data_IF_573214821956
#
_entry.id   IF_573214821956
#
_cell.length_a   1.000
_cell.length_b   1.000
_cell.length_c   1.000
_cell.angle_alpha   90.00
_cell.angle_beta   90.00
_cell.angle_gamma   90.00
#
_symmetry.space_group_name_H-M   'P 1'
#
loop_
_entity.id
_entity.type
_entity.pdbx_description
1 polymer ?
#
# COMPACT_ATOMS: atom_id res chain seq x y z
N UNK A 1 28.33 8.47 24.20
CA UNK A 1 27.57 8.23 23.90
C UNK A 1 26.82 7.88 23.20
N UNK A 2 27.24 7.80 23.27
CA UNK A 2 25.99 7.70 23.57
C UNK A 2 25.65 7.39 22.52
N UNK A 3 25.78 7.74 22.52
CA UNK A 3 24.80 7.67 21.64
C UNK A 3 23.78 6.83 21.45
N UNK A 4 24.28 6.96 21.21
CA UNK A 4 23.67 6.75 20.72
C UNK A 4 22.70 6.38 20.29
N UNK A 5 23.06 6.08 20.74
CA UNK A 5 22.76 5.68 20.28
C UNK A 5 21.89 5.52 20.09
N UNK A 6 21.40 4.98 20.94
CA UNK A 6 20.18 5.08 20.75
C UNK A 6 19.25 4.67 19.44
N UNK A 7 19.54 4.94 18.19
CA UNK A 7 19.25 4.46 16.40
C UNK A 7 19.71 3.39 16.73
N UNK A 8 19.68 2.54 17.49
CA UNK A 8 19.94 1.19 17.60
C UNK A 8 18.72 0.34 18.42
N UNK A 9 17.72 1.47 18.63
CA UNK A 9 16.41 0.58 19.53
C UNK A 9 15.76 -0.18 18.96
N UNK A 10 15.37 -0.98 19.27
CA UNK A 10 14.51 -1.79 18.35
C UNK A 10 13.12 -1.82 18.60
N UNK A 11 12.10 -1.45 17.45
CA UNK A 11 10.39 -1.06 17.61
C UNK A 11 10.03 -2.35 17.00
N UNK A 12 8.89 -2.46 17.52
CA UNK A 12 7.90 -3.80 17.25
C UNK A 12 7.09 -3.05 15.83
N UNK A 13 7.07 -3.39 14.75
CA UNK A 13 6.34 -2.77 13.62
C UNK A 13 5.07 -3.75 13.77
N UNK A 14 4.03 -3.53 12.87
CA UNK A 14 3.03 -4.61 11.82
C UNK A 14 3.43 -3.46 10.62
N UNK A 15 3.59 -4.53 9.63
CA UNK A 15 3.29 -3.76 8.46
C UNK A 15 2.80 -5.08 7.46
N UNK A 16 2.50 -4.81 6.27
CA UNK A 16 1.97 -5.62 5.33
C UNK A 16 3.19 -6.24 4.17
N UNK A 17 2.60 -7.54 3.56
CA UNK A 17 3.15 -7.80 2.60
C UNK A 17 2.00 -8.49 1.46
N UNK A 18 1.60 -7.40 0.27
CA UNK A 18 0.21 -7.27 -0.58
C UNK A 18 1.22 -8.50 -1.84
N UNK A 19 0.43 -9.00 -1.78
CA UNK A 19 1.31 -10.86 -3.06
C UNK A 19 -0.19 -10.14 -4.31
N UNK A 20 0.87 -9.98 -5.49
CA UNK A 20 0.44 -9.44 -6.55
C UNK A 20 0.89 -10.19 -7.56
N UNK A 21 0.17 -10.09 -8.58
CA UNK A 21 0.40 -11.43 -9.77
C UNK A 21 1.05 -10.42 -10.98
N UNK A 22 1.26 -9.52 -11.54
CA UNK A 22 2.02 -8.91 -11.83
C UNK A 22 2.99 -7.91 -11.19
N UNK A 23 3.89 -8.14 -10.47
CA UNK A 23 4.80 -7.29 -9.90
C UNK A 23 5.77 -6.32 -10.19
N UNK A 24 5.72 -6.30 -11.66
CA UNK A 24 6.14 -4.70 -12.12
C UNK A 24 5.50 -3.95 -12.46
N UNK A 25 3.87 -4.45 -12.70
CA UNK A 25 3.36 -3.32 -13.17
C UNK A 25 2.68 -2.81 -11.51
N UNK A 26 2.66 -3.13 -10.64
CA UNK A 26 2.02 -3.15 -8.80
C UNK A 26 3.04 -2.32 -8.76
N UNK A 27 4.33 -1.88 -9.01
CA UNK A 27 5.15 -1.19 -8.87
C UNK A 27 5.10 0.06 -8.88
N UNK A 28 4.72 -0.28 -10.11
CA UNK A 28 4.67 1.24 -11.63
C UNK A 28 3.26 1.47 -10.75
N UNK A 29 2.42 1.21 -10.51
CA UNK A 29 1.41 1.59 -10.16
C UNK A 29 1.44 2.51 -9.06
N UNK A 30 2.19 2.22 -7.67
CA UNK A 30 1.88 2.55 -6.17
C UNK A 30 3.24 3.88 -6.59
N UNK A 31 4.00 3.50 -7.39
CA UNK A 31 4.81 4.88 -7.71
C UNK A 31 4.28 6.01 -8.06
N UNK A 32 3.32 5.63 -9.24
CA UNK A 32 2.23 7.00 -9.87
C UNK A 32 1.03 6.86 -8.76
N UNK A 33 0.79 6.37 -8.24
CA UNK A 33 -0.80 6.63 -7.64
C UNK A 33 -0.33 7.23 -6.02
N UNK A 34 0.47 6.94 -5.46
CA UNK A 34 1.01 7.35 -3.53
C UNK A 34 2.31 8.47 -3.96
N UNK A 35 2.99 8.04 -4.70
CA UNK A 35 4.57 8.28 -4.99
C UNK A 35 5.40 8.00 -4.13
N UNK A 36 4.78 6.38 -4.03
CA UNK A 36 5.77 5.45 -3.42
C UNK A 36 7.13 5.36 -3.80
N UNK A 37 8.42 5.33 -2.90
CA UNK A 37 9.85 4.61 -3.52
C UNK A 37 10.52 3.57 -2.83
N UNK A 38 10.93 3.25 -3.37
CA UNK A 38 11.49 1.49 -3.03
C UNK A 38 12.41 2.09 -1.98
N UNK A 39 12.49 1.27 -0.96
CA UNK A 39 13.69 1.52 -0.06
C UNK A 39 14.26 0.50 0.24
N UNK A 40 13.53 -0.97 -0.34
CA UNK A 40 14.96 -2.13 -0.69
C UNK A 40 14.16 -2.81 -1.22
N UNK A 41 14.68 -3.72 -2.29
CA UNK A 41 14.25 -4.79 -2.83
C UNK A 41 15.43 -6.28 -2.82
N UNK A 42 14.48 -7.41 -3.41
CA UNK A 42 15.62 -8.35 -3.08
C UNK A 42 16.19 -8.31 -4.34
N UNK A 43 17.23 -8.83 -4.15
CA UNK A 43 18.26 -9.36 -5.84
C UNK A 43 17.43 -10.15 -6.61
N UNK A 44 17.17 -9.94 -7.81
CA UNK A 44 16.35 -10.54 -8.73
C UNK A 44 15.25 -9.97 -9.05
N UNK A 45 14.44 -8.99 -8.23
CA UNK A 45 13.00 -8.86 -8.58
C UNK A 45 11.91 -9.89 -7.83
N UNK A 46 10.56 -9.17 -7.80
CA UNK A 46 10.02 -10.16 -6.79
C UNK A 46 9.48 -9.37 -5.64
N UNK A 47 10.36 -9.30 -4.44
CA UNK A 47 9.82 -8.56 -3.36
C UNK A 47 10.83 -7.26 -3.33
N UNK A 48 9.63 -6.25 -2.76
CA UNK A 48 10.04 -4.94 -2.88
C UNK A 48 9.46 -4.23 -1.58
N UNK A 49 10.09 -3.24 -0.73
CA UNK A 49 9.43 -2.39 0.31
C UNK A 49 9.39 -1.17 -0.22
N UNK A 50 8.09 -0.67 -0.03
CA UNK A 50 7.98 0.52 -0.28
C UNK A 50 7.46 1.74 0.60
N UNK A 51 7.75 2.85 0.25
CA UNK A 51 7.42 3.93 1.42
C UNK A 51 6.77 5.61 0.98
N UNK A 52 5.70 5.19 1.19
CA UNK A 52 5.08 6.55 0.75
C UNK A 52 4.98 7.29 2.10
N UNK A 53 5.96 8.92 1.51
CA UNK A 53 6.65 9.64 2.95
C UNK A 53 6.65 9.21 4.14
N UNK A 54 7.52 8.13 4.50
CA UNK A 54 7.71 7.41 5.49
C UNK A 54 6.77 6.06 6.22
N UNK A 55 5.57 6.04 5.35
CA UNK A 55 4.99 5.02 5.97
C UNK A 55 5.19 3.78 4.82
N UNK A 56 5.60 2.31 5.28
CA UNK A 56 6.42 1.51 4.69
C UNK A 56 5.02 0.46 4.44
N UNK A 57 5.38 -0.56 3.43
CA UNK A 57 4.71 -1.45 3.11
C UNK A 57 5.72 -2.70 1.89
N UNK A 58 5.68 -4.05 2.30
CA UNK A 58 5.84 -4.67 1.10
C UNK A 58 5.26 -5.11 -0.29
N UNK A 59 5.75 -5.21 -1.33
CA UNK A 59 4.87 -5.81 -2.39
C UNK A 59 5.90 -7.45 -2.56
N UNK A 60 4.75 -8.12 -3.14
CA UNK A 60 5.48 -9.40 -3.12
C UNK A 60 4.63 -10.11 -4.19
N UNK A 61 5.93 -10.73 -5.34
CA UNK A 61 5.11 -12.00 -6.14
C UNK A 61 4.65 -12.69 -5.53
N UNK A 62 3.39 -13.33 -5.78
CA UNK A 62 1.76 -14.22 -5.48
C UNK A 62 3.23 -15.53 -5.57
N UNK A 63 2.72 -16.39 -4.72
CA UNK A 63 3.76 -17.54 -4.55
C UNK A 63 2.84 -18.77 -3.95
N UNK A 64 1.70 -19.34 -4.61
CA UNK A 64 0.76 -20.49 -4.28
C UNK A 64 1.31 -21.41 -3.98
N UNK A 65 2.48 -21.82 -4.17
CA UNK A 65 3.48 -23.04 -3.68
C UNK A 65 4.02 -22.64 -2.08
N UNK A 66 3.44 -21.26 -1.63
CA UNK A 66 3.87 -20.66 -0.45
C UNK A 66 2.38 -20.30 0.27
N UNK A 67 1.67 -20.63 -0.48
CA UNK A 67 0.18 -20.28 0.26
C UNK A 67 -0.12 -18.64 0.06
N UNK A 68 0.26 -17.54 -0.69
CA UNK A 68 0.81 -16.55 -0.68
C UNK A 68 -0.34 -16.31 -2.32
N UNK A 69 -1.30 -15.65 -2.21
CA UNK A 69 -2.28 -15.66 -3.37
C UNK A 69 -2.34 -14.01 -3.35
N UNK A 70 -2.38 -13.64 -4.49
CA UNK A 70 -3.00 -12.34 -5.30
C UNK A 70 -4.72 -12.23 -4.87
N UNK A 71 -4.80 -11.06 -4.29
CA UNK A 71 -6.53 -10.94 -4.52
C UNK A 71 -7.28 -11.11 -5.80
N UNK A 72 -6.47 -10.89 -7.01
CA UNK A 72 -7.23 -11.56 -8.78
C UNK A 72 -7.03 -13.31 -8.16
N UNK A 73 -6.12 -13.89 -7.65
CA UNK A 73 -6.42 -15.32 -8.18
C UNK A 73 -7.53 -16.20 -6.89
N UNK A 74 -7.88 -15.01 -5.78
CA UNK A 74 -9.00 -15.45 -4.66
C UNK A 74 -10.16 -14.62 -5.28
N UNK A 75 -10.38 -13.71 -6.02
CA UNK A 75 -11.49 -13.17 -6.15
C UNK A 75 -12.11 -12.34 -5.29
N UNK A 76 -11.39 -11.59 -4.42
CA UNK A 76 -11.65 -10.53 -3.22
C UNK A 76 -10.26 -10.93 -2.19
N UNK A 77 -10.31 -10.05 -1.27
CA UNK A 77 -9.41 -9.67 -0.47
C UNK A 77 -10.17 -9.29 0.91
N UNK A 78 -9.91 -9.48 2.33
CA UNK A 78 -10.12 -9.66 3.30
C UNK A 78 -9.77 -8.71 4.20
N UNK A 79 -8.49 -8.01 3.67
CA UNK A 79 -7.81 -6.95 4.46
C UNK A 79 -7.95 -5.80 3.24
N UNK A 80 -8.38 -4.82 4.17
CA UNK A 80 -7.68 -2.98 3.34
C UNK A 80 -6.66 -2.64 4.00
N UNK A 81 -5.95 -2.10 3.16
CA UNK A 81 -5.37 -0.91 3.38
C UNK A 81 -5.73 0.26 3.78
N UNK A 82 -5.25 0.91 5.18
CA UNK A 82 -5.77 2.69 5.44
C UNK A 82 -4.54 3.33 5.24
N UNK A 83 -4.46 4.01 4.41
CA UNK A 83 -3.76 4.95 3.86
C UNK A 83 -4.01 6.40 4.71
N UNK A 84 -3.07 6.80 5.46
CA UNK A 84 -3.42 8.31 5.85
C UNK A 84 -2.74 9.48 5.37
N UNK A 85 -3.72 10.36 4.84
CA UNK A 85 -2.85 11.36 3.84
C UNK A 85 -3.88 12.82 4.05
N UNK A 86 -2.95 13.96 4.13
CA UNK A 86 -3.72 15.34 4.41
C UNK A 86 -4.82 15.82 3.52
N UNK A 87 -4.98 14.96 2.13
CA UNK A 87 -5.68 15.13 1.47
C UNK A 87 -5.92 14.03 0.63
N UNK A 88 -7.41 12.94 1.26
CA UNK A 88 -7.82 11.84 0.26
C UNK A 88 -8.52 12.18 -0.64
N UNK A 89 -8.82 13.13 -0.99
CA UNK A 89 -9.41 13.49 -2.62
C UNK A 89 -9.08 13.59 -3.71
N UNK A 90 -7.52 14.57 -3.35
CA UNK A 90 -6.57 14.42 -4.53
C UNK A 90 -5.76 13.30 -4.39
N UNK A 91 -5.19 12.39 -3.61
CA UNK A 91 -4.98 11.11 -3.79
C UNK A 91 -5.56 10.07 -4.37
N UNK A 92 -7.04 9.72 -3.73
CA UNK A 92 -7.92 8.97 -4.85
C UNK A 92 -7.76 9.43 -5.99
N UNK A 93 -7.82 10.66 -6.65
CA UNK A 93 -8.41 11.22 -7.85
C UNK A 93 -6.76 10.68 -8.38
N UNK A 94 -5.63 11.08 -7.99
CA UNK A 94 -4.32 10.38 -8.69
C UNK A 94 -4.31 8.97 -8.74
N UNK A 95 -4.33 8.25 -7.91
CA UNK A 95 -4.67 6.76 -7.93
C UNK A 95 -5.69 5.72 -9.18
N UNK A 96 -6.69 7.08 -9.09
CA UNK A 96 -7.82 6.51 -10.18
C UNK A 96 -6.91 7.13 -11.51
N UNK A 97 -6.35 8.25 -11.44
CA UNK A 97 -5.43 8.14 -12.38
C UNK A 97 -4.47 6.81 -13.44
N UNK A 98 -3.88 6.81 -12.23
CA UNK A 98 -2.54 5.59 -12.39
C UNK A 98 -3.22 4.45 -12.96
N UNK A 99 -4.88 4.17 -12.64
CA UNK A 99 -5.11 2.52 -13.27
C UNK A 99 -6.07 2.11 -11.48
N UNK A 100 -6.07 2.71 -10.59
CA UNK A 100 -6.83 2.19 -9.54
C UNK A 100 -8.57 2.40 -10.00
N UNK A 101 -9.46 2.11 -9.29
CA UNK A 101 -11.22 1.87 -9.25
C UNK A 101 -11.53 2.06 -7.99
N UNK A 102 -12.37 3.71 -8.25
CA UNK A 102 -12.81 4.37 -6.77
C UNK A 102 -14.17 3.61 -6.53
N UNK A 103 -14.15 2.57 -5.68
CA UNK A 103 -15.50 1.97 -5.12
C UNK A 103 -16.04 3.11 -3.95
N UNK A 104 -15.41 3.47 -3.31
CA UNK A 104 -16.54 4.51 -2.67
C UNK A 104 -15.96 5.58 -2.72
N UNK A 105 -16.41 6.96 -3.20
CA UNK A 105 -16.09 8.14 -3.54
C UNK A 105 -15.99 8.66 -1.62
N UNK A 106 -14.90 9.44 -1.65
CA UNK A 106 -14.52 10.35 -0.34
C UNK A 106 -15.74 10.91 0.45
N UNK A 107 -16.29 11.22 1.45
CA UNK A 107 -16.96 11.37 2.06
C UNK A 107 -16.62 11.75 3.59
N UNK A 108 -17.67 11.91 4.18
CA UNK A 108 -17.45 12.24 5.47
C UNK A 108 -18.51 11.29 6.62
N UNK A 109 -17.91 11.09 7.41
CA UNK A 109 -18.78 10.01 8.34
C UNK A 109 -17.92 9.54 9.67
N UNK A 110 -18.53 9.27 10.87
CA UNK A 110 -18.02 8.87 12.21
C UNK A 110 -15.98 9.64 12.61
N UNK A 111 -16.58 11.01 12.13
CA UNK A 111 -15.31 12.01 12.44
C UNK A 111 -14.42 11.66 11.57
N UNK A 112 -13.84 10.99 10.62
CA UNK A 112 -13.42 10.93 9.15
C UNK A 112 -13.95 11.29 8.10
N UNK A 113 -12.74 11.40 6.93
CA UNK A 113 -13.06 11.77 5.55
C UNK A 113 -11.87 10.35 4.95
N UNK A 114 -12.96 10.02 4.33
CA UNK A 114 -12.57 8.23 3.53
C UNK A 114 -12.99 7.97 2.53
N UNK A 115 -12.38 7.83 1.39
CA UNK A 115 -12.90 6.96 0.21
C UNK A 115 -11.91 5.76 0.29
N UNK A 116 -12.47 5.02 -0.89
CA UNK A 116 -12.17 3.44 -1.34
C UNK A 116 -11.25 3.47 -2.56
N UNK A 117 -10.33 2.96 -3.48
CA UNK A 117 -9.84 2.34 -3.81
C UNK A 117 -9.75 1.05 -4.25
N UNK A 118 -9.64 0.43 -5.27
CA UNK A 118 -8.98 -0.62 -5.65
C UNK A 118 -7.81 -1.32 -6.44
N UNK A 119 -7.09 -1.44 -6.22
CA UNK A 119 -5.65 -1.40 -7.03
C UNK A 119 -5.62 -2.09 -7.79
N UNK A 120 -4.61 -2.04 -8.81
CA UNK A 120 -5.00 -2.84 -9.95
C UNK A 120 -4.76 -4.46 -9.89
N UNK A 121 -3.89 -4.81 -8.72
CA UNK A 121 -3.66 -5.60 -8.15
C UNK A 121 -5.27 -6.40 -7.85
N UNK A 122 -6.04 -5.71 -7.38
CA UNK A 122 -7.69 -5.94 -6.68
C UNK A 122 -7.06 -5.66 -5.10
N UNK A 123 -6.36 -5.26 -4.46
CA UNK A 123 -6.19 -4.53 -2.95
C UNK A 123 -6.60 -3.47 -2.90
N UNK A 124 -7.69 -3.55 -1.52
CA UNK A 124 -8.51 -2.67 -1.40
C UNK A 124 -7.55 -1.18 -0.87
N UNK A 125 -7.69 -0.12 -1.23
CA UNK A 125 -6.98 1.06 0.02
C UNK A 125 -8.38 1.99 0.30
N UNK A 126 -7.96 1.95 2.01
CA UNK A 126 -9.20 3.21 2.09
C UNK A 126 -8.01 4.55 2.13
N UNK A 127 -8.62 5.64 1.81
CA UNK A 127 -7.71 6.70 1.88
C UNK A 127 -8.75 7.77 2.34
N UNK A 128 -8.01 8.22 3.72
CA UNK A 128 -8.64 9.35 4.67
C UNK A 128 -7.88 9.63 5.64
N UNK A 129 -8.39 10.58 6.57
CA UNK A 129 -7.67 11.01 7.29
C UNK A 129 -8.89 11.44 8.83
N UNK A 130 -8.45 11.39 10.34
CA UNK A 130 -9.28 11.46 10.90
C UNK A 130 -9.81 13.28 10.90
N UNK A 131 -10.81 13.97 11.11
CA UNK A 131 -10.78 15.46 11.02
C UNK A 131 -10.70 15.95 12.39
#
# INVERSE_FOLDING_TARGET
MSDTTTSTAFRTQVTATLSVKNWARAMEFYKAAFGARETYSVPGGGVARLSVSGAEFWVAEESPEHLNFSPEALGGCSVRMLLIVEDPAAVCAQAVAAGATQVVPVGEAHGWRLGRIVDPSGHHWEIGREL
#
